data_IF_982902183795
#
_entry.id   IF_982902183795
#
_cell.length_a   1.000
_cell.length_b   1.000
_cell.length_c   1.000
_cell.angle_alpha   90.00
_cell.angle_beta   90.00
_cell.angle_gamma   90.00
#
_symmetry.space_group_name_H-M   'P 1'
#
loop_
_entity.id
_entity.type
_entity.pdbx_description
1 polymer ?
#
# COMPACT_ATOMS: atom_id res chain seq x y z
N UNK A 1 25.20 -30.41 -3.23
CA UNK A 1 25.91 -29.60 -3.04
C UNK A 1 25.63 -27.88 -3.24
N UNK A 2 25.73 -27.39 -2.10
CA UNK A 2 25.21 -26.27 -1.97
C UNK A 2 26.16 -25.46 -2.42
N UNK A 3 26.21 -24.36 -3.15
CA UNK A 3 27.34 -23.13 -3.78
C UNK A 3 26.60 -21.92 -2.99
N UNK A 4 27.60 -21.39 -1.83
CA UNK A 4 27.90 -20.19 -1.05
C UNK A 4 28.05 -19.31 -2.69
N UNK A 5 26.93 -18.08 -2.89
CA UNK A 5 27.54 -17.43 -3.45
C UNK A 5 26.81 -16.09 -2.94
N UNK A 6 28.02 -15.82 -2.07
CA UNK A 6 28.19 -14.70 -1.01
C UNK A 6 28.39 -13.30 -2.38
N UNK A 7 27.59 -12.15 -2.17
CA UNK A 7 27.47 -11.33 -2.67
C UNK A 7 26.07 -10.44 -2.54
N UNK A 8 25.48 -10.69 -1.33
CA UNK A 8 24.81 -9.52 -0.57
C UNK A 8 25.19 -8.67 -1.22
N UNK A 9 24.42 -7.59 -2.15
CA UNK A 9 24.45 -6.23 -1.78
C UNK A 9 23.92 -5.89 -0.65
N UNK A 10 24.53 -5.13 0.20
CA UNK A 10 23.96 -4.99 1.74
C UNK A 10 23.43 -3.73 1.73
N UNK A 11 21.96 -4.84 1.36
CA UNK A 11 20.50 -3.97 2.34
C UNK A 11 20.91 -2.60 2.93
N UNK A 12 21.02 -1.94 2.82
CA UNK A 12 21.84 -0.34 3.96
C UNK A 12 20.41 -0.69 4.57
N UNK A 13 20.70 -1.04 6.14
CA UNK A 13 19.47 -1.41 7.27
C UNK A 13 19.68 0.22 7.59
N UNK A 14 18.74 1.22 7.11
CA UNK A 14 18.70 2.48 7.81
C UNK A 14 18.22 2.43 9.15
N UNK A 15 18.95 2.45 9.80
CA UNK A 15 18.89 2.59 11.37
C UNK A 15 17.81 3.68 11.72
N UNK A 16 16.68 2.67 11.23
CA UNK A 16 15.53 3.87 11.28
C UNK A 16 15.24 4.58 13.02
N UNK A 17 15.85 4.01 14.21
CA UNK A 17 15.94 4.50 15.45
C UNK A 17 16.52 5.61 15.72
N UNK A 18 17.41 5.96 15.62
CA UNK A 18 18.34 7.04 15.72
C UNK A 18 17.89 8.38 15.33
N UNK A 19 17.54 8.46 13.58
CA UNK A 19 16.47 9.85 13.38
C UNK A 19 15.02 9.42 13.44
N UNK A 20 14.60 8.50 14.32
CA UNK A 20 12.94 8.63 14.73
C UNK A 20 13.41 9.19 16.42
N UNK A 21 13.83 9.06 16.83
CA UNK A 21 14.52 8.94 18.28
C UNK A 21 14.77 10.89 17.88
N UNK A 22 15.71 10.98 17.49
CA UNK A 22 16.35 12.23 17.36
C UNK A 22 14.78 13.47 16.78
N UNK A 23 14.02 12.85 15.91
CA UNK A 23 12.96 13.51 15.32
C UNK A 23 12.13 14.08 16.84
N UNK A 24 11.87 13.15 17.75
CA UNK A 24 10.97 12.98 19.00
C UNK A 24 11.57 14.64 19.99
N UNK A 25 13.01 14.53 19.89
CA UNK A 25 13.66 15.40 20.54
C UNK A 25 13.57 16.73 20.26
N UNK A 26 13.77 16.53 19.16
CA UNK A 26 13.33 18.07 18.11
C UNK A 26 11.71 18.93 17.88
N UNK A 27 11.25 17.76 18.36
CA UNK A 27 9.89 17.85 18.31
C UNK A 27 9.43 18.51 19.55
N UNK A 28 10.24 18.10 20.68
CA UNK A 28 9.47 18.26 21.95
C UNK A 28 10.24 20.08 22.29
N UNK A 29 11.46 20.16 21.54
CA UNK A 29 11.94 21.32 21.37
C UNK A 29 11.79 22.84 21.03
N UNK A 30 10.81 22.26 19.53
CA UNK A 30 10.66 23.58 18.85
C UNK A 30 9.05 23.92 19.35
N UNK A 31 8.26 24.96 18.88
CA UNK A 31 7.31 26.19 18.97
C UNK A 31 6.15 25.16 17.95
N UNK A 32 6.48 24.46 16.88
CA UNK A 32 5.66 23.71 16.18
C UNK A 32 6.36 22.26 16.71
N UNK A 33 5.70 21.22 17.50
CA UNK A 33 5.70 20.16 17.77
C UNK A 33 5.26 19.02 16.76
N UNK A 34 5.02 18.88 15.42
CA UNK A 34 4.65 18.19 14.64
C UNK A 34 4.94 17.63 13.21
N UNK A 35 6.24 18.04 12.96
CA UNK A 35 7.36 18.39 11.83
C UNK A 35 7.90 16.58 12.19
N UNK A 36 7.82 16.25 11.01
CA UNK A 36 8.13 14.42 10.76
C UNK A 36 9.09 14.63 9.53
N UNK A 37 9.81 13.81 9.67
CA UNK A 37 11.25 13.90 8.23
C UNK A 37 10.90 12.44 7.90
N UNK A 38 11.41 12.09 6.75
CA UNK A 38 10.97 11.13 5.68
C UNK A 38 11.07 9.37 6.28
N UNK A 39 12.21 9.75 6.97
CA UNK A 39 12.46 8.41 8.02
C UNK A 39 11.59 7.97 8.92
N UNK A 40 11.03 9.10 9.82
CA UNK A 40 9.54 8.72 10.74
C UNK A 40 8.68 8.67 10.39
N UNK A 41 8.41 8.80 9.13
CA UNK A 41 7.11 8.53 7.87
C UNK A 41 6.82 7.33 7.59
N UNK A 42 8.15 6.90 7.25
CA UNK A 42 8.28 5.38 6.15
C UNK A 42 7.99 4.61 7.65
N UNK A 43 9.03 4.73 8.63
CA UNK A 43 8.58 4.18 9.93
C UNK A 43 7.11 3.77 10.66
N UNK A 44 6.36 5.01 10.67
CA UNK A 44 5.14 5.05 11.11
C UNK A 44 4.63 4.44 9.72
N UNK A 45 4.58 4.39 8.49
CA UNK A 45 3.68 3.42 7.23
C UNK A 45 4.17 1.87 8.16
N UNK A 46 5.37 1.52 8.53
CA UNK A 46 5.70 0.35 8.51
C UNK A 46 5.11 -0.65 9.78
N UNK A 47 4.78 0.57 10.94
CA UNK A 47 4.27 0.28 11.87
C UNK A 47 2.27 -0.02 11.84
N UNK A 48 2.04 1.34 10.83
CA UNK A 48 0.87 0.81 10.30
C UNK A 48 0.15 -0.38 9.80
N UNK A 49 1.41 -0.80 8.59
CA UNK A 49 0.91 -2.01 7.62
C UNK A 49 0.93 -3.05 8.52
N UNK A 50 2.07 -3.20 9.26
CA UNK A 50 2.30 -4.36 9.80
C UNK A 50 1.47 -5.10 11.15
N UNK A 51 1.17 -3.41 11.74
CA UNK A 51 0.75 -3.57 13.42
C UNK A 51 -1.02 -3.27 13.12
N UNK A 52 -1.18 -2.62 11.94
CA UNK A 52 -2.80 -2.31 11.81
C UNK A 52 -3.00 -1.02 12.46
N UNK A 53 -4.17 -0.44 12.25
CA UNK A 53 -4.60 0.95 13.12
C UNK A 53 -4.68 0.73 14.38
N UNK A 54 -4.84 -0.06 15.29
CA UNK A 54 -5.18 0.13 16.36
C UNK A 54 -4.19 -0.08 16.99
N UNK A 55 -2.90 -0.68 16.78
CA UNK A 55 -1.84 -0.69 17.19
C UNK A 55 -0.73 0.52 17.12
N UNK A 56 -1.19 1.43 15.98
CA UNK A 56 -0.59 2.45 15.47
C UNK A 56 -1.26 3.32 16.86
N UNK A 57 -2.65 3.35 16.39
CA UNK A 57 -3.04 4.56 17.64
C UNK A 57 -2.88 4.19 18.70
N UNK A 58 -2.60 3.30 19.44
CA UNK A 58 -2.09 3.15 20.66
C UNK A 58 -0.65 3.03 20.73
N UNK A 59 -0.02 2.97 19.86
CA UNK A 59 1.63 3.75 19.96
C UNK A 59 1.55 5.35 20.29
N UNK A 60 1.05 5.47 19.00
CA UNK A 60 0.35 7.11 18.83
C UNK A 60 0.15 8.07 20.12
N UNK A 61 -0.73 7.76 21.01
CA UNK A 61 -1.06 8.09 22.31
C UNK A 61 0.02 8.04 23.03
N UNK A 62 0.43 6.69 23.48
CA UNK A 62 1.48 6.13 24.44
C UNK A 62 2.68 7.19 24.27
N UNK A 63 3.03 7.50 23.35
CA UNK A 63 3.94 8.19 22.72
C UNK A 63 3.82 9.00 21.98
N UNK A 64 3.39 10.17 22.42
CA UNK A 64 3.32 11.77 22.13
C UNK A 64 4.54 12.31 21.47
N UNK A 65 4.11 12.85 20.60
CA UNK A 65 4.99 13.63 19.05
C UNK A 65 5.84 12.69 18.81
N UNK A 66 5.70 11.34 18.40
CA UNK A 66 6.27 10.09 18.13
C UNK A 66 5.86 10.32 16.73
N UNK A 67 5.10 9.51 16.54
CA UNK A 67 3.93 9.06 15.37
C UNK A 67 2.97 10.52 14.54
N UNK A 68 2.98 10.42 13.37
CA UNK A 68 1.77 11.57 12.70
C UNK A 68 1.00 10.73 12.90
N UNK A 69 -0.13 12.32 13.19
CA UNK A 69 -1.75 11.41 12.54
C UNK A 69 -1.92 10.57 11.53
N UNK A 70 -3.09 9.86 11.83
CA UNK A 70 -3.34 8.92 10.33
C UNK A 70 -3.86 9.75 9.44
N UNK A 71 -4.52 10.58 9.21
CA UNK A 71 -4.79 11.30 8.57
C UNK A 71 -3.53 11.83 7.14
N UNK A 72 -2.40 12.20 7.82
CA UNK A 72 -1.39 12.63 7.17
C UNK A 72 -0.41 10.98 6.71
N UNK A 73 -1.12 10.47 7.31
CA UNK A 73 -0.26 8.89 6.77
C UNK A 73 -1.39 8.23 5.15
N UNK A 74 -2.67 8.63 5.58
CA UNK A 74 -3.17 8.09 4.59
C UNK A 74 -2.93 8.92 2.87
N UNK A 75 -2.94 10.13 3.29
CA UNK A 75 -2.50 11.28 2.32
C UNK A 75 -0.94 10.72 1.91
N UNK A 76 0.04 10.34 2.67
CA UNK A 76 1.37 9.91 2.11
C UNK A 76 1.10 8.12 1.52
N UNK A 77 0.30 7.19 1.49
CA UNK A 77 -0.15 6.16 0.96
C UNK A 77 -0.89 6.38 -0.62
N UNK A 78 -1.70 7.53 -0.28
CA UNK A 78 -2.12 8.24 -1.65
C UNK A 78 -1.47 8.50 -2.37
N UNK A 79 -0.62 9.77 -1.74
CA UNK A 79 0.35 10.49 -2.97
C UNK A 79 1.68 9.72 -3.24
N UNK A 80 2.13 8.81 -2.55
CA UNK A 80 3.32 7.92 -2.87
C UNK A 80 3.01 7.18 -3.90
N UNK A 81 2.03 6.76 -4.66
CA UNK A 81 1.54 5.50 -5.36
C UNK A 81 1.53 4.41 -4.52
N UNK A 82 1.54 4.50 -3.49
CA UNK A 82 1.89 2.94 -2.52
C UNK A 82 -0.08 2.57 -2.58
N UNK A 83 -1.23 3.42 -2.90
CA UNK A 83 -2.65 2.79 -3.41
C UNK A 83 -2.51 1.98 -4.27
N UNK A 84 -2.20 0.19 -4.32
CA UNK A 84 -2.45 -0.55 -5.10
C UNK A 84 -4.38 -0.05 -5.69
N UNK A 85 -3.88 -0.42 -6.82
CA UNK A 85 -5.72 -0.24 -7.83
C UNK A 85 -5.74 -1.41 -7.78
N UNK A 86 -7.33 -2.07 -7.68
CA UNK A 86 -7.25 -3.67 -7.88
C UNK A 86 -8.02 -3.32 -9.25
N UNK A 87 -7.25 -5.09 -9.90
CA UNK A 87 -7.25 -5.05 -11.14
C UNK A 87 -5.73 -4.50 -11.76
N UNK A 88 -4.90 -3.62 -11.24
CA UNK A 88 -3.86 -3.14 -11.45
C UNK A 88 -2.53 -3.90 -11.01
N UNK A 89 -2.40 -4.76 -11.75
CA UNK A 89 -0.60 -5.55 -11.63
C UNK A 89 0.69 -4.16 -12.03
N UNK A 90 1.29 -3.99 -11.34
CA UNK A 90 2.29 -2.84 -11.45
C UNK A 90 3.29 -4.14 -11.80
N UNK A 91 3.36 -4.38 -13.60
CA UNK A 91 4.44 -4.91 -14.13
C UNK A 91 5.77 -4.72 -14.28
N UNK A 92 6.17 -3.16 -14.34
CA UNK A 92 7.04 -2.53 -14.62
C UNK A 92 7.81 -2.80 -13.31
N UNK A 93 7.35 -1.99 -12.01
CA UNK A 93 8.14 -2.06 -10.83
C UNK A 93 8.29 -3.21 -10.93
N UNK A 94 7.37 -4.85 -11.16
CA UNK A 94 8.12 -5.87 -10.27
C UNK A 94 9.50 -6.18 -11.07
N UNK A 95 9.15 -5.50 -12.79
CA UNK A 95 10.64 -6.05 -13.62
C UNK A 95 11.80 -5.57 -12.99
N UNK A 96 11.75 -3.79 -12.30
CA UNK A 96 12.66 -3.22 -12.03
C UNK A 96 13.36 -4.10 -10.49
N UNK A 97 12.63 -4.19 -9.85
CA UNK A 97 12.91 -4.72 -8.50
C UNK A 97 13.21 -6.53 -9.10
N UNK A 98 12.84 -7.18 -9.89
CA UNK A 98 13.69 -8.64 -10.37
C UNK A 98 15.24 -8.37 -10.79
N UNK A 99 15.11 -7.15 -11.59
CA UNK A 99 16.15 -6.94 -11.88
C UNK A 99 17.60 -6.55 -10.41
N UNK A 100 17.00 -5.66 -9.77
CA UNK A 100 17.15 -5.27 -8.15
C UNK A 100 18.05 -5.81 -7.82
N UNK A 101 16.99 -7.57 -7.24
CA UNK A 101 17.29 -8.06 -6.47
C UNK A 101 18.02 -9.83 -7.21
N UNK A 102 17.82 -9.46 -8.89
CA UNK A 102 18.89 -9.93 -9.68
C UNK A 102 18.52 -12.12 -8.99
N UNK A 103 16.77 -11.51 -9.35
CA UNK A 103 16.48 -12.86 -9.53
C UNK A 103 15.58 -13.17 -11.14
N UNK A 104 15.60 -14.22 -11.63
CA UNK A 104 15.65 -14.58 -12.47
C UNK A 104 14.24 -15.47 -13.41
N UNK A 105 13.48 -15.53 -12.44
CA UNK A 105 11.68 -15.88 -12.12
C UNK A 105 11.06 -15.26 -11.12
N UNK A 106 9.73 -14.90 -11.32
CA UNK A 106 8.85 -14.61 -10.39
C UNK A 106 7.84 -15.25 -10.66
N UNK A 107 6.82 -15.93 -9.92
CA UNK A 107 5.89 -16.72 -9.95
C UNK A 107 4.62 -15.99 -9.06
N UNK A 108 3.64 -15.19 -9.82
CA UNK A 108 2.61 -14.93 -9.33
C UNK A 108 1.34 -15.43 -9.09
N UNK A 109 0.59 -15.85 -8.31
CA UNK A 109 -0.43 -16.61 -8.16
C UNK A 109 -1.71 -15.48 -7.59
N UNK A 110 -2.62 -15.25 -7.66
CA UNK A 110 -3.84 -14.36 -7.33
C UNK A 110 -4.96 -15.86 -7.08
N UNK A 111 -5.43 -15.39 -5.78
CA UNK A 111 -6.48 -16.81 -5.39
C UNK A 111 -7.48 -15.32 -5.13
N UNK A 112 -8.45 -16.14 -5.75
CA UNK A 112 -9.37 -15.03 -6.16
C UNK A 112 -10.55 -15.89 -4.61
N UNK A 113 -10.13 -14.94 -3.38
CA UNK A 113 -10.88 -15.31 -1.77
C UNK A 113 -11.68 -14.27 -2.09
N UNK A 114 -13.41 -15.08 -2.20
CA UNK A 114 -14.61 -14.43 -2.21
C UNK A 114 -15.32 -12.97 -2.69
N UNK A 115 -15.68 -12.80 -3.58
CA UNK A 115 -16.61 -11.53 -4.12
C UNK A 115 -17.09 -11.02 -3.10
N UNK A 116 -16.93 -9.57 -2.64
CA UNK A 116 -17.49 -8.60 -2.25
C UNK A 116 -19.29 -8.39 -2.86
N UNK A 117 -20.01 -8.66 -2.21
CA UNK A 117 -21.18 -9.00 -2.53
C UNK A 117 -21.95 -7.53 -2.55
N UNK A 118 -20.94 -6.19 -1.78
CA UNK A 118 -21.10 -5.20 -2.02
C UNK A 118 -20.69 -4.18 -3.47
N UNK A 119 -21.29 -3.40 -3.78
CA UNK A 119 -21.19 -2.73 -4.81
C UNK A 119 -21.00 -1.45 -3.90
N UNK A 120 -19.55 -1.00 -4.17
CA UNK A 120 -19.00 0.48 -3.85
C UNK A 120 -18.84 1.31 -4.66
N UNK A 121 -19.12 2.51 -4.41
CA UNK A 121 -17.90 3.48 -5.49
C UNK A 121 -17.04 4.57 -4.73
N UNK A 122 -15.75 3.88 -5.48
CA UNK A 122 -14.33 4.94 -5.57
C UNK A 122 -15.12 6.20 -6.32
N UNK A 123 -15.05 6.94 -5.64
CA UNK A 123 -15.06 8.45 -5.82
C UNK A 123 -13.89 8.68 -6.36
N UNK A 124 -12.18 8.13 -5.89
CA UNK A 124 -11.24 9.27 -6.14
C UNK A 124 -11.31 8.51 -8.43
N UNK A 125 -11.39 7.40 -8.52
CA UNK A 125 -11.06 6.49 -10.17
C UNK A 125 -12.34 6.57 -10.41
N UNK A 126 -13.80 7.53 -9.93
CA UNK A 126 -15.13 7.38 -10.49
C UNK A 126 -15.48 5.77 -10.87
N UNK A 127 -15.33 4.74 -9.80
CA UNK A 127 -15.80 3.40 -10.90
C UNK A 127 -16.53 3.05 -9.68
N UNK A 128 -17.19 1.74 -10.50
CA UNK A 128 -17.97 1.05 -9.18
C UNK A 128 -17.45 -0.03 -8.99
N UNK A 129 -16.91 -0.58 -7.82
CA UNK A 129 -16.18 -1.50 -7.54
C UNK A 129 -17.51 -2.92 -7.40
N UNK A 130 -17.14 -4.22 -7.60
CA UNK A 130 -17.68 -5.07 -6.94
C UNK A 130 -18.73 -5.67 -7.92
N UNK A 131 -18.95 -5.52 -9.11
CA UNK A 131 -19.60 -5.90 -10.51
C UNK A 131 -18.78 -7.06 -10.94
N UNK A 132 -19.38 -8.39 -10.34
CA UNK A 132 -18.61 -9.10 -11.37
C UNK A 132 -19.35 -9.02 -13.02
N UNK A 133 -18.53 -9.53 -13.74
CA UNK A 133 -18.98 -9.37 -15.24
C UNK A 133 -19.54 -10.86 -15.41
N UNK A 134 -20.48 -11.09 -16.14
CA UNK A 134 -20.85 -12.67 -16.28
C UNK A 134 -19.78 -13.69 -16.35
N UNK A 135 -19.18 -14.79 -16.16
CA UNK A 135 -18.26 -15.43 -17.04
C UNK A 135 -18.98 -16.54 -17.97
N UNK A 136 -18.12 -16.75 -18.80
CA UNK A 136 -18.28 -17.72 -20.21
C UNK A 136 -16.95 -18.13 -20.11
N UNK A 137 -17.30 -19.35 -19.79
CA UNK A 137 -16.18 -21.03 -19.99
C UNK A 137 -15.08 -20.20 -18.94
N UNK A 138 -15.43 -20.16 -17.64
CA UNK A 138 -14.24 -19.36 -16.42
C UNK A 138 -13.99 -18.39 -16.84
N UNK A 139 -14.24 -17.34 -18.02
CA UNK A 139 -13.72 -16.16 -18.03
C UNK A 139 -14.63 -14.86 -17.90
N UNK A 140 -13.88 -13.97 -17.65
CA UNK A 140 -14.95 -12.69 -17.31
C UNK A 140 -15.30 -12.22 -18.55
N UNK A 141 -16.53 -11.56 -18.78
CA UNK A 141 -16.80 -10.59 -20.39
C UNK A 141 -16.73 -9.37 -20.27
N UNK A 142 -15.56 -8.93 -20.73
CA UNK A 142 -15.22 -7.56 -21.51
C UNK A 142 -16.54 -6.55 -21.75
N UNK A 143 -16.83 -5.37 -21.38
CA UNK A 143 -17.72 -4.36 -21.10
C UNK A 143 -18.64 -4.92 -21.45
N UNK A 144 -19.21 -5.92 -20.56
CA UNK A 144 -20.85 -6.41 -20.42
C UNK A 144 -21.24 -5.24 -19.70
N UNK A 145 -21.15 -4.70 -18.98
CA UNK A 145 -22.09 -3.29 -18.33
C UNK A 145 -21.68 -1.87 -18.82
N UNK A 146 -21.25 -2.17 -20.07
CA UNK A 146 -21.17 -1.16 -21.12
C UNK A 146 -22.87 -0.40 -21.46
N UNK A 147 -23.45 0.55 -21.47
CA UNK A 147 -24.48 1.00 -21.64
C UNK A 147 -24.10 2.46 -21.82
N UNK A 148 -25.09 3.35 -23.00
CA UNK A 148 -25.00 4.53 -23.22
C UNK A 148 -25.87 4.92 -21.95
N UNK A 149 -27.08 4.37 -21.91
CA UNK A 149 -28.27 4.55 -21.09
C UNK A 149 -28.64 4.10 -19.75
N UNK A 150 -28.95 4.59 -18.44
CA UNK A 150 -29.25 3.45 -17.14
C UNK A 150 -30.65 2.56 -17.65
N UNK A 151 -31.53 3.51 -18.64
CA UNK A 151 -32.67 2.27 -18.98
C UNK A 151 -32.44 0.95 -19.73
N UNK A 152 -31.43 0.90 -19.88
CA UNK A 152 -30.92 -0.65 -20.78
C UNK A 152 -30.02 -1.28 -19.60
N UNK A 153 -29.68 -1.00 -18.57
CA UNK A 153 -29.10 -1.91 -17.51
C UNK A 153 -30.42 -2.49 -16.37
N UNK A 154 -31.55 -1.94 -16.39
CA UNK A 154 -32.49 -2.08 -15.36
C UNK A 154 -33.65 -3.35 -15.86
N UNK A 155 -32.61 -4.25 -16.56
CA UNK A 155 -33.59 -5.60 -17.14
C UNK A 155 -32.86 -7.08 -16.67
#
# INVERSE_FOLDING_TARGET
MWRQTSSSSEVTRIPVLFPWINNIFRNLEKKNKYRYGDQTHEFALLIFIFGGLHCYEFLRLNLPLALPQITNLEFLIINQELKMIECNFRFNLLKEYSRSTNFNYIFVAEDATHSISCIDYDAQSNFFIGFSSPLVDGVPQSDFFQTETFKVLKN
#
